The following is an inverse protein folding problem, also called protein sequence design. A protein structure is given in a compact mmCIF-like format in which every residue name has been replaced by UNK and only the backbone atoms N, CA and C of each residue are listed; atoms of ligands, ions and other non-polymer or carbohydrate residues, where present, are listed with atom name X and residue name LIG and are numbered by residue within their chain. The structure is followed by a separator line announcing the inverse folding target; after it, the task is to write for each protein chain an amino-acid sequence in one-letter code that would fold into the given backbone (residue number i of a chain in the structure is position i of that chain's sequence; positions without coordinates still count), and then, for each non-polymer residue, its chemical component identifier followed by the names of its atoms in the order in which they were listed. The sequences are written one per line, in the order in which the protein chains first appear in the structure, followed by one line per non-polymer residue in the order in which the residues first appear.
data_IF_487429481348
#
_entry.id   IF_487429481348
#
_cell.length_a   1.000
_cell.length_b   1.000
_cell.length_c   1.000
_cell.angle_alpha   90.00
_cell.angle_beta   90.00
_cell.angle_gamma   90.00
#
_symmetry.space_group_name_H-M   'P 1'
#
loop_
_entity.id
_entity.type
_entity.pdbx_description
1 polymer ?
#
# COMPACT_ATOMS: atom_id res chain seq x y z
N UNK A 1 -22.96 6.37 16.43
CA UNK A 1 -23.33 6.55 14.89
C UNK A 1 -22.82 7.42 14.15
N UNK A 2 -21.26 7.28 13.57
CA UNK A 2 -21.19 8.61 12.45
C UNK A 2 -20.42 8.16 11.90
N UNK A 3 -21.34 7.77 10.56
CA UNK A 3 -21.04 7.31 9.13
C UNK A 3 -19.92 8.10 8.37
N UNK A 4 -18.84 7.36 8.29
CA UNK A 4 -17.98 8.02 7.51
C UNK A 4 -17.92 7.21 5.98
N UNK A 5 -18.60 8.15 5.66
CA UNK A 5 -19.19 8.50 4.17
C UNK A 5 -18.07 8.86 3.50
N UNK A 6 -17.18 8.21 1.97
CA UNK A 6 -16.42 8.95 1.26
C UNK A 6 -17.80 9.02 0.37
N UNK A 7 -17.33 10.81 -0.04
CA UNK A 7 -17.84 10.93 -0.89
C UNK A 7 -16.91 11.90 -2.33
N UNK A 8 -17.34 11.11 -3.71
CA UNK A 8 -16.43 11.52 -4.94
C UNK A 8 -16.87 13.03 -5.05
N UNK A 9 -15.30 13.78 -5.12
CA UNK A 9 -15.63 15.65 -5.28
C UNK A 9 -16.26 16.01 -6.28
N UNK A 10 -16.94 15.00 -7.04
CA UNK A 10 -17.85 15.23 -8.40
C UNK A 10 -19.21 15.55 -7.49
N UNK A 11 -19.40 14.69 -6.76
CA UNK A 11 -21.08 15.27 -5.77
C UNK A 11 -20.87 15.97 -4.84
N UNK A 12 -19.45 16.14 -4.03
CA UNK A 12 -19.62 17.53 -2.93
C UNK A 12 -19.67 18.91 -3.72
N UNK A 13 -21.35 19.12 -3.49
CA UNK A 13 -21.34 20.48 -3.81
C UNK A 13 -21.65 21.13 -2.14
N UNK A 14 -21.21 22.33 -1.96
CA UNK A 14 -20.67 23.25 -2.94
C UNK A 14 -19.25 23.03 -3.12
N UNK A 15 -18.20 23.20 -4.66
CA UNK A 15 -17.44 22.70 -4.58
C UNK A 15 -16.07 23.25 -3.73
N UNK A 16 -15.69 22.06 -2.81
CA UNK A 16 -14.73 22.63 -1.84
C UNK A 16 -13.37 23.14 -2.37
N UNK A 17 -12.50 24.43 -2.36
CA UNK A 17 -11.51 24.50 -2.20
C UNK A 17 -10.53 23.46 -1.33
N UNK A 18 -9.20 23.23 -2.39
CA UNK A 18 -8.38 22.24 -1.45
C UNK A 18 -8.38 23.02 -0.21
N UNK A 19 -8.25 24.17 0.45
CA UNK A 19 -8.17 24.63 1.29
C UNK A 19 -9.03 24.49 2.68
N UNK A 20 -10.18 24.17 2.04
CA UNK A 20 -11.40 23.84 3.11
C UNK A 20 -11.33 22.52 3.14
N UNK A 21 -10.66 21.87 2.02
CA UNK A 21 -11.01 19.88 2.20
C UNK A 21 -9.85 20.33 3.07
N UNK A 22 -8.72 20.30 3.56
CA UNK A 22 -7.77 20.80 4.67
C UNK A 22 -7.87 20.97 5.56
N UNK A 23 -8.80 21.82 5.66
CA UNK A 23 -9.74 22.28 7.08
C UNK A 23 -10.60 21.29 7.80
N UNK A 24 -11.10 20.58 6.66
CA UNK A 24 -12.66 19.74 7.12
C UNK A 24 -11.93 18.32 7.32
N UNK A 25 -10.61 17.81 6.81
CA UNK A 25 -9.98 17.20 7.11
C UNK A 25 -9.40 16.72 8.52
N UNK A 26 -8.38 18.35 8.68
CA UNK A 26 -7.98 18.38 9.91
C UNK A 26 -9.17 18.64 11.36
N UNK A 27 -10.21 18.97 11.10
CA UNK A 27 -11.51 18.86 12.26
C UNK A 27 -11.90 17.53 12.45
N UNK A 28 -12.37 16.72 11.40
CA UNK A 28 -12.22 14.88 11.32
C UNK A 28 -11.35 14.51 11.91
N UNK A 29 -10.01 14.55 11.58
CA UNK A 29 -9.24 13.54 12.68
C UNK A 29 -9.16 14.35 14.05
N UNK A 30 -8.99 15.45 14.10
CA UNK A 30 -9.11 15.87 15.68
C UNK A 30 -10.32 15.35 16.12
N UNK A 31 -11.32 15.44 16.03
CA UNK A 31 -12.62 14.72 16.43
C UNK A 31 -12.36 13.38 16.76
N UNK A 32 -11.91 12.73 15.17
CA UNK A 32 -11.95 11.40 15.75
C UNK A 32 -10.21 10.72 16.61
N UNK A 33 -9.70 11.88 16.96
CA UNK A 33 -8.09 11.16 17.98
C UNK A 33 -9.06 11.49 19.37
N UNK A 34 -9.95 12.76 19.78
CA UNK A 34 -10.65 13.01 20.86
C UNK A 34 -11.61 11.74 21.06
N UNK A 35 -12.30 11.71 19.83
CA UNK A 35 -13.05 10.07 20.11
C UNK A 35 -12.11 8.77 20.82
N UNK A 36 -11.29 8.58 20.05
CA UNK A 36 -10.15 7.45 20.51
C UNK A 36 -9.78 7.33 21.50
N UNK A 37 -9.06 8.49 22.70
CA UNK A 37 -8.64 9.12 23.41
C UNK A 37 -9.22 8.66 24.06
N UNK A 38 -10.78 8.58 24.38
CA UNK A 38 -12.06 8.49 25.44
C UNK A 38 -12.40 6.81 25.09
N UNK A 39 -11.82 6.24 24.33
CA UNK A 39 -11.98 5.00 23.81
C UNK A 39 -10.92 4.18 24.46
N UNK A 40 -9.56 4.79 24.52
CA UNK A 40 -8.63 4.50 24.29
C UNK A 40 -8.30 2.55 25.06
N UNK A 41 -8.83 2.61 25.91
CA UNK A 41 -8.67 1.28 26.83
C UNK A 41 -9.64 0.08 26.78
N UNK A 42 -10.76 0.35 25.93
CA UNK A 42 -11.30 -0.30 25.12
C UNK A 42 -11.50 -0.83 23.47
N UNK A 43 -10.65 -1.39 23.31
CA UNK A 43 -10.34 -2.16 22.14
C UNK A 43 -11.49 -2.91 21.01
N UNK A 44 -11.60 -2.41 19.99
CA UNK A 44 -12.77 -2.33 18.98
C UNK A 44 -12.57 -2.20 17.46
N UNK A 45 -13.04 -3.62 16.87
CA UNK A 45 -12.72 -3.92 15.10
C UNK A 45 -13.25 -2.01 14.67
N UNK A 46 -14.14 -1.50 15.36
CA UNK A 46 -14.43 -0.36 14.91
C UNK A 46 -13.68 0.90 15.12
N UNK A 47 -12.64 0.81 16.36
CA UNK A 47 -12.13 1.72 16.76
C UNK A 47 -10.19 1.13 15.78
N UNK A 48 -10.27 -0.02 15.33
CA UNK A 48 -9.27 0.01 15.11
C UNK A 48 -8.93 0.45 13.13
N UNK A 49 -10.29 0.25 13.00
CA UNK A 49 -10.79 0.98 11.18
C UNK A 49 -10.70 2.38 11.48
N UNK A 50 -11.19 2.67 12.69
CA UNK A 50 -10.98 4.59 12.59
C UNK A 50 -9.20 4.76 12.53
N UNK A 51 -8.64 4.24 13.57
CA UNK A 51 -7.68 4.33 13.38
C UNK A 51 -6.54 4.54 12.13
N UNK A 52 -7.17 3.37 11.08
CA UNK A 52 -6.75 2.61 9.77
C UNK A 52 -6.60 3.94 9.01
N UNK A 53 -8.27 4.83 8.95
CA UNK A 53 -8.36 6.11 8.36
C UNK A 53 -7.77 7.17 9.02
N UNK A 54 -6.79 7.32 9.83
CA UNK A 54 -6.59 8.28 10.26
C UNK A 54 -5.13 8.20 10.09
N UNK A 55 -4.32 6.91 10.24
CA UNK A 55 -2.98 6.85 9.39
C UNK A 55 -3.25 7.57 8.25
N UNK A 56 -4.13 6.86 7.36
CA UNK A 56 -4.20 7.57 6.10
C UNK A 56 -3.83 8.84 5.68
N UNK A 57 -4.64 9.53 6.92
CA UNK A 57 -5.08 10.72 6.48
C UNK A 57 -3.93 11.82 6.81
N UNK A 58 -3.21 11.11 8.14
CA UNK A 58 -1.98 11.42 8.86
C UNK A 58 -0.97 11.58 7.75
N UNK A 59 -0.66 10.53 7.28
CA UNK A 59 0.16 10.44 6.04
C UNK A 59 0.13 11.31 4.84
N UNK A 60 -1.32 11.82 4.01
CA UNK A 60 -1.48 12.16 3.34
C UNK A 60 -1.21 13.86 3.87
N UNK A 61 -1.79 13.81 4.73
CA UNK A 61 -1.47 15.71 5.59
C UNK A 61 -0.05 15.57 5.98
N UNK A 62 1.08 14.74 5.77
CA UNK A 62 2.44 14.71 5.95
C UNK A 62 2.93 14.94 7.50
N UNK A 63 1.78 14.44 8.00
CA UNK A 63 2.01 14.37 9.75
C UNK A 63 2.34 12.90 10.31
N UNK A 64 3.75 13.05 9.56
CA UNK A 64 4.81 11.94 10.11
C UNK A 64 4.73 11.35 11.61
N UNK A 65 4.97 12.32 12.55
CA UNK A 65 5.33 11.56 13.82
C UNK A 65 3.57 11.67 14.50
N UNK A 66 2.67 11.85 13.84
CA UNK A 66 1.25 11.42 14.58
C UNK A 66 0.80 9.84 13.50
N UNK A 67 1.32 10.23 12.31
CA UNK A 67 0.72 8.56 11.64
C UNK A 67 1.57 7.37 12.20
N UNK A 68 2.88 7.93 12.80
CA UNK A 68 4.21 6.69 13.32
C UNK A 68 3.68 6.59 15.02
N UNK A 69 2.80 7.45 16.09
CA UNK A 69 2.21 7.36 16.82
C UNK A 69 0.79 6.33 16.52
N UNK A 70 -0.16 6.77 15.74
CA UNK A 70 -1.10 6.04 15.30
C UNK A 70 -0.81 4.47 14.73
N UNK A 71 0.06 4.33 13.88
CA UNK A 71 0.71 3.01 13.96
C UNK A 71 0.32 1.95 14.95
N UNK A 72 1.29 2.45 15.94
CA UNK A 72 2.21 2.15 17.04
C UNK A 72 0.39 1.03 18.02
N UNK A 73 -0.80 2.59 18.13
CA UNK A 73 -1.37 2.33 18.65
C UNK A 73 -2.44 0.57 17.74
N UNK A 74 -2.60 0.83 16.42
CA UNK A 74 -3.62 0.19 15.74
C UNK A 74 -2.35 -1.27 16.10
N UNK A 75 -1.23 -1.09 16.20
CA UNK A 75 0.07 -2.64 16.13
C UNK A 75 -1.08 -3.14 17.76
N UNK A 76 -1.02 -2.19 18.56
CA UNK A 76 -1.16 -2.79 20.22
C UNK A 76 -2.81 -3.15 20.03
N UNK A 77 -3.71 -2.90 19.42
CA UNK A 77 -5.22 -2.99 19.50
C UNK A 77 -5.07 -4.57 18.46
N UNK A 78 -4.30 -4.55 17.10
CA UNK A 78 -4.14 -5.85 16.28
C UNK A 78 -3.93 -7.34 17.79
N UNK A 79 -2.92 -6.70 18.32
CA UNK A 79 -2.68 -8.11 19.31
C UNK A 79 -3.55 -7.79 20.35
N UNK A 80 -4.27 -7.09 21.09
CA UNK A 80 -5.51 -6.56 22.09
C UNK A 80 -6.65 -7.49 21.63
N UNK A 81 -6.92 -7.64 20.35
CA UNK A 81 -8.06 -7.74 19.66
C UNK A 81 -8.00 -9.61 19.25
N UNK A 82 -6.69 -10.50 19.74
CA UNK A 82 -6.42 -11.60 19.05
C UNK A 82 -6.17 -11.94 17.50
N UNK A 83 -6.05 -10.77 16.69
CA UNK A 83 -6.39 -10.52 15.12
C UNK A 83 -5.16 -11.25 14.67
N UNK A 84 -4.12 -11.52 15.08
CA UNK A 84 -2.98 -12.45 15.01
C UNK A 84 -2.76 -13.61 14.95
N UNK A 85 -4.26 -14.05 15.58
CA UNK A 85 -4.39 -15.78 15.89
C UNK A 85 -5.86 -16.09 14.89
N UNK A 86 -5.40 -17.27 14.02
CA UNK A 86 -6.16 -17.64 13.32
C UNK A 86 -8.12 -17.82 13.55
N UNK A 87 -8.37 -17.67 14.53
CA UNK A 87 -9.52 -17.78 15.37
C UNK A 87 -9.47 -16.49 16.77
N UNK A 88 -9.83 -15.05 16.06
CA UNK A 88 -9.39 -14.27 17.41
C UNK A 88 -10.52 -14.21 18.84
N UNK A 89 -12.01 -14.64 18.21
CA UNK A 89 -12.55 -14.88 20.07
C UNK A 89 -13.50 -16.29 19.06
N UNK A 90 -14.12 -17.00 20.16
CA UNK A 90 -15.05 -18.06 20.00
C UNK A 90 -16.40 -17.75 19.13
N UNK A 91 -17.07 -18.49 19.00
CA UNK A 91 -18.46 -18.12 18.56
C UNK A 91 -18.57 -16.89 17.79
N UNK A 92 -17.73 -16.25 16.49
CA UNK A 92 -17.46 -15.26 15.69
C UNK A 92 -18.42 -15.97 14.54
N UNK A 93 -19.48 -15.06 13.92
CA UNK A 93 -19.94 -15.05 12.63
C UNK A 93 -18.61 -15.50 11.42
N UNK A 94 -19.41 -16.29 9.98
CA UNK A 94 -18.52 -15.90 9.29
C UNK A 94 -18.16 -14.65 8.73
N UNK A 95 -19.12 -14.01 8.53
CA UNK A 95 -18.81 -12.55 8.19
C UNK A 95 -17.77 -12.04 9.58
N UNK A 96 -17.99 -11.93 10.70
CA UNK A 96 -17.27 -11.47 11.79
C UNK A 96 -15.42 -12.07 11.64
N UNK A 97 -15.55 -12.89 11.48
CA UNK A 97 -14.13 -13.68 10.52
C UNK A 97 -13.39 -12.97 9.88
N UNK A 98 -14.31 -13.11 8.65
CA UNK A 98 -13.47 -12.42 7.60
C UNK A 98 -13.28 -11.01 7.55
N UNK A 99 -13.61 -9.84 8.41
CA UNK A 99 -13.92 -8.81 9.46
C UNK A 99 -12.57 -8.85 9.77
N UNK A 100 -12.60 -9.65 10.63
CA UNK A 100 -10.88 -9.61 11.63
C UNK A 100 -10.10 -9.82 10.88
N UNK A 101 -9.74 -10.56 9.90
CA UNK A 101 -9.00 -11.12 8.85
C UNK A 101 -8.35 -10.05 8.19
N UNK A 102 -9.70 -9.51 7.32
CA UNK A 102 -9.31 -8.40 6.56
C UNK A 102 -8.76 -6.71 7.43
N UNK A 103 -9.43 -6.76 8.34
CA UNK A 103 -8.42 -6.10 9.30
C UNK A 103 -6.95 -6.27 9.39
N UNK A 104 -6.77 -7.03 10.23
CA UNK A 104 -5.45 -7.64 10.65
C UNK A 104 -4.67 -7.65 9.10
N UNK A 105 -4.74 -8.09 8.04
CA UNK A 105 -4.09 -7.87 6.51
C UNK A 105 -3.94 -6.29 6.52
N UNK A 106 -5.16 -5.44 5.71
CA UNK A 106 -4.70 -4.13 6.08
C UNK A 106 -3.98 -3.29 7.02
N UNK A 107 -3.88 -3.63 8.32
CA UNK A 107 -2.94 -2.95 9.04
C UNK A 107 -1.54 -3.31 9.00
N UNK A 108 -1.67 -5.22 8.85
CA UNK A 108 -0.22 -5.44 8.08
C UNK A 108 0.80 -5.16 6.87
N UNK A 109 -0.25 -4.81 6.16
CA UNK A 109 0.40 -4.14 4.66
C UNK A 109 0.58 -2.79 4.81
N UNK A 110 -0.07 -1.96 5.54
CA UNK A 110 0.28 -0.79 5.85
C UNK A 110 1.65 -0.30 7.03
N UNK A 111 1.47 -1.26 7.80
CA UNK A 111 2.37 -1.63 8.68
C UNK A 111 4.13 -1.78 7.96
N UNK A 112 3.86 -2.64 7.14
CA UNK A 112 5.67 -2.94 5.96
C UNK A 112 5.63 -1.89 5.12
N UNK A 113 4.62 -1.11 4.94
CA UNK A 113 4.79 0.09 4.09
C UNK A 113 5.32 0.94 4.94
N UNK A 114 5.21 1.35 6.06
CA UNK A 114 5.44 2.20 7.01
C UNK A 114 6.87 2.04 7.30
N UNK A 115 7.36 0.70 7.52
CA UNK A 115 8.69 0.57 7.68
C UNK A 115 9.39 0.47 6.46
N UNK A 116 9.29 0.24 5.22
CA UNK A 116 9.79 0.28 4.21
C UNK A 116 10.21 1.70 3.79
N UNK A 117 9.39 2.66 3.94
CA UNK A 117 9.42 3.96 3.96
C UNK A 117 10.15 4.57 5.30
N UNK A 118 10.24 4.15 6.08
CA UNK A 118 11.27 4.38 7.48
C UNK A 118 10.46 5.42 8.38
N UNK A 119 9.43 4.89 8.00
CA UNK A 119 8.08 5.81 8.97
C UNK A 119 8.36 5.11 10.49
N UNK A 120 8.10 3.76 10.51
CA UNK A 120 8.26 3.28 12.13
C UNK A 120 9.50 2.35 12.05
N UNK A 121 10.30 2.63 13.22
CA UNK A 121 10.91 1.33 13.76
C UNK A 121 10.73 0.20 14.13
N UNK A 122 9.28 0.15 14.42
CA UNK A 122 8.67 -1.52 15.52
C UNK A 122 7.86 -1.88 14.08
N UNK A 123 7.75 -3.00 14.36
CA UNK A 123 6.25 -3.62 13.10
C UNK A 123 6.03 -4.58 13.41
N UNK A 124 4.89 -4.89 13.14
CA UNK A 124 4.29 -6.60 13.60
C UNK A 124 5.11 -7.33 12.94
N UNK A 125 5.66 -8.66 13.60
CA UNK A 125 6.24 -9.51 14.25
C UNK A 125 5.51 -10.97 13.14
N UNK A 126 5.64 -11.36 12.26
CA UNK A 126 5.31 -12.82 12.01
C UNK A 126 5.21 -14.14 12.89
N UNK A 127 6.36 -13.71 13.77
CA UNK A 127 6.91 -14.70 15.00
C UNK A 127 5.45 -14.70 15.97
N UNK A 128 4.84 -13.76 16.47
CA UNK A 128 3.78 -13.58 16.76
C UNK A 128 2.47 -14.11 16.57
N UNK A 129 2.87 -14.49 15.02
CA UNK A 129 1.48 -14.79 14.55
C UNK A 129 0.69 -14.42 13.42
N UNK A 130 0.54 -15.16 12.05
CA UNK A 130 -0.20 -14.78 11.13
C UNK A 130 -1.35 -15.32 11.17
N UNK A 131 -2.28 -14.43 10.75
CA UNK A 131 -3.80 -15.56 10.44
C UNK A 131 -3.84 -15.40 8.88
N UNK A 132 -5.01 -16.93 9.16
CA UNK A 132 -5.11 -17.03 7.41
C UNK A 132 -5.43 -15.68 6.69
N UNK A 133 -5.13 -15.94 5.50
CA UNK A 133 -6.09 -15.02 4.68
C UNK A 133 -7.32 -14.56 4.12
N UNK A 134 -7.80 -13.34 3.91
CA UNK A 134 -9.20 -13.52 3.63
C UNK A 134 -9.76 -14.52 3.05
N UNK A 135 -10.78 -15.00 2.74
CA UNK A 135 -11.48 -15.35 1.43
C UNK A 135 -11.53 -14.76 0.34
N UNK A 136 -11.52 -15.41 -0.73
CA UNK A 136 -11.09 -14.72 -2.38
C UNK A 136 -12.57 -14.68 -2.73
N UNK A 137 -13.79 -14.46 -1.86
CA UNK A 137 -15.31 -14.04 -2.76
C UNK A 137 -15.52 -12.57 -2.32
N UNK A 138 -16.28 -12.46 -3.15
CA UNK A 138 -17.25 -10.72 -3.25
C UNK A 138 -18.17 -11.25 -1.23
N UNK A 139 -18.24 -10.57 -1.00
CA UNK A 139 -19.30 -10.43 0.17
C UNK A 139 -21.05 -10.69 0.07
N UNK A 140 -20.93 -10.23 -1.30
CA UNK A 140 -22.71 -10.88 -1.35
C UNK A 140 -22.35 -12.33 -1.55
N UNK A 141 -21.48 -13.49 -1.32
CA UNK A 141 -21.49 -14.61 -1.22
C UNK A 141 -20.79 -15.14 0.28
N UNK A 142 -21.36 -13.96 0.81
CA UNK A 142 -20.82 -13.83 2.57
C UNK A 142 -21.96 -13.80 3.44
N UNK A 143 -22.50 -15.34 4.25
CA UNK A 143 -23.63 -14.68 5.29
C UNK A 143 -22.94 -14.95 6.26
N UNK A 144 -23.77 -14.54 7.24
CA UNK A 144 -23.51 -14.89 9.01
C UNK A 144 -22.88 -16.35 9.16
N UNK A 145 -23.61 -17.18 8.30
CA UNK A 145 -23.40 -18.72 8.51
C UNK A 145 -22.19 -19.43 8.21
N UNK A 146 -22.67 -19.00 6.30
CA UNK A 146 -21.83 -19.53 5.48
C UNK A 146 -21.52 -18.80 4.31
N UNK A 147 -20.03 -19.14 3.77
CA UNK A 147 -19.75 -18.65 2.73
C UNK A 147 -19.80 -19.49 1.34
N UNK A 148 -20.04 -18.61 0.76
CA UNK A 148 -19.84 -19.68 -0.98
C UNK A 148 -18.96 -19.83 -1.74
N UNK A 149 -18.83 -20.20 -2.71
CA UNK A 149 -17.36 -19.98 -3.30
C UNK A 149 -17.85 -18.80 -4.49
N UNK A 150 -16.93 -18.09 -4.78
CA UNK A 150 -17.04 -17.53 -6.05
C UNK A 150 -17.70 -17.80 -7.36
N UNK A 151 -18.59 -16.93 -8.20
CA UNK A 151 -19.26 -17.77 -9.19
C UNK A 151 -17.77 -18.20 -10.57
N UNK A 152 -17.87 -19.24 -11.19
CA UNK A 152 -16.72 -19.29 -12.43
C UNK A 152 -16.45 -18.47 -13.45
N UNK A 153 -15.40 -18.08 -13.80
CA UNK A 153 -15.53 -17.13 -14.45
C UNK A 153 -15.18 -15.79 -13.63
N UNK A 154 -15.90 -15.18 -12.74
CA UNK A 154 -15.83 -14.27 -11.83
C UNK A 154 -14.55 -14.07 -11.26
N UNK A 155 -13.70 -12.43 -11.51
CA UNK A 155 -12.88 -12.74 -10.14
C UNK A 155 -13.19 -11.98 -8.94
N UNK A 156 -12.79 -12.49 -8.08
CA UNK A 156 -13.34 -11.82 -6.55
C UNK A 156 -12.49 -10.24 -6.82
N UNK A 157 -13.33 -9.08 -6.35
CA UNK A 157 -12.59 -7.80 -5.64
C UNK A 157 -11.39 -8.36 -4.55
N UNK A 158 -11.57 -9.39 -3.84
CA UNK A 158 -10.48 -9.59 -2.76
C UNK A 158 -9.62 -10.45 -3.23
N UNK A 159 -9.54 -10.78 -4.81
CA UNK A 159 -7.85 -11.37 -5.45
C UNK A 159 -6.68 -10.37 -5.31
N UNK A 160 -6.76 -9.22 -5.79
CA UNK A 160 -5.79 -8.23 -5.38
C UNK A 160 -5.54 -8.01 -4.12
N UNK A 161 -6.07 -8.19 -3.19
CA UNK A 161 -6.02 -7.91 -1.67
C UNK A 161 -5.15 -9.13 -0.87
N UNK A 162 -5.50 -10.37 -1.58
CA UNK A 162 -5.33 -11.63 -1.49
C UNK A 162 -3.88 -11.74 -1.61
N UNK A 163 -3.47 -11.16 -3.13
CA UNK A 163 -2.40 -11.14 -3.58
C UNK A 163 -1.08 -10.45 -3.05
N UNK A 164 -1.75 -9.39 -2.79
CA UNK A 164 -0.95 -8.07 -2.10
C UNK A 164 -0.51 -8.39 -0.86
N UNK A 165 -1.21 -9.19 -0.26
CA UNK A 165 -0.98 -9.49 1.08
C UNK A 165 0.15 -10.57 1.31
N UNK A 166 0.29 -11.21 0.63
CA UNK A 166 1.24 -12.80 0.16
C UNK A 166 2.33 -11.71 -0.16
N UNK A 167 2.52 -10.64 -1.31
CA UNK A 167 3.66 -9.89 -1.52
C UNK A 167 4.30 -9.21 -0.53
N UNK A 168 3.69 -8.84 0.24
CA UNK A 168 3.92 -8.17 1.93
C UNK A 168 4.56 -8.74 3.08
N UNK A 169 4.02 -9.99 2.71
CA UNK A 169 4.34 -11.17 3.63
C UNK A 169 6.14 -11.17 3.17
N UNK A 170 6.14 -11.30 2.34
CA UNK A 170 7.46 -11.76 1.68
C UNK A 170 8.18 -10.43 1.97
N UNK A 171 7.91 -8.97 1.58
CA UNK A 171 8.97 -8.14 1.77
C UNK A 171 8.67 -7.93 3.72
N UNK A 172 7.97 -7.91 4.65
CA UNK A 172 8.04 -8.44 6.07
C UNK A 172 9.37 -9.32 6.58
N UNK A 173 9.37 -10.56 5.66
CA UNK A 173 10.17 -11.70 6.08
C UNK A 173 11.21 -11.29 5.35
N UNK A 174 11.83 -10.24 3.98
CA UNK A 174 13.07 -9.29 3.97
C UNK A 174 13.47 -8.58 4.97
N UNK A 175 12.49 -7.95 5.62
CA UNK A 175 12.69 -6.47 6.03
C UNK A 175 13.52 -7.01 7.53
N UNK A 176 12.73 -8.17 8.33
CA UNK A 176 13.21 -8.79 9.17
C UNK A 176 14.36 -9.37 9.27
N UNK A 177 14.63 -10.23 8.27
CA UNK A 177 15.79 -10.97 8.21
C UNK A 177 17.02 -10.02 7.85
N UNK A 178 17.09 -9.09 6.46
CA UNK A 178 17.89 -7.92 6.95
C UNK A 178 18.27 -7.64 7.97
N UNK A 179 17.02 -6.71 9.13
CA UNK A 179 17.73 -6.13 10.17
C UNK A 179 18.45 -7.16 10.87
N UNK A 180 18.33 -8.44 10.98
CA UNK A 180 18.52 -9.48 11.97
C UNK A 180 20.23 -9.45 11.40
N UNK A 181 20.32 -9.82 10.24
CA UNK A 181 21.92 -9.92 9.52
C UNK A 181 22.58 -8.86 10.03
N UNK A 182 22.10 -7.36 9.77
CA UNK A 182 22.82 -6.03 9.89
C UNK A 182 23.23 -5.73 11.44
N UNK A 183 21.87 -6.43 12.25
CA UNK A 183 22.24 -5.91 13.47
C UNK A 183 23.22 -7.41 14.26
N UNK A 184 23.10 -8.34 14.06
CA UNK A 184 24.33 -9.55 14.12
C UNK A 184 24.65 -10.96 13.05
N UNK A 185 25.42 -10.80 12.14
CA UNK A 185 25.57 -11.48 11.04
C UNK A 185 25.42 -13.40 11.29
N UNK A 186 25.89 -13.52 12.65
CA UNK A 186 25.90 -14.74 13.29
C UNK A 186 24.75 -14.95 14.13
N UNK A 187 23.55 -13.66 14.61
CA UNK A 187 22.46 -14.45 15.24
C UNK A 187 21.25 -15.05 14.38
N UNK A 188 21.77 -15.50 12.94
CA UNK A 188 20.73 -15.89 12.17
C UNK A 188 21.13 -17.01 11.18
N UNK A 189 19.94 -18.07 10.16
CA UNK A 189 20.41 -18.54 9.52
C UNK A 189 21.97 -18.23 8.88
N UNK A 190 22.78 -19.48 8.46
CA UNK A 190 23.82 -19.59 7.74
C UNK A 190 23.41 -17.93 6.45
N UNK A 191 24.67 -17.51 5.60
CA UNK A 191 25.15 -16.98 4.79
C UNK A 191 23.95 -17.44 3.51
N UNK A 192 24.80 -18.68 3.35
CA UNK A 192 23.97 -19.56 2.39
C UNK A 192 22.71 -19.96 2.35
N UNK A 193 21.76 -20.04 3.49
CA UNK A 193 20.31 -20.24 3.57
C UNK A 193 19.62 -19.01 3.56
N UNK A 194 20.16 -17.94 3.97
CA UNK A 194 19.26 -16.46 3.21
C UNK A 194 19.69 -16.04 1.76
N UNK A 195 20.95 -16.85 1.32
CA UNK A 195 20.93 -16.52 -0.43
C UNK A 195 19.88 -17.44 -0.91
N UNK A 196 20.09 -18.61 -0.54
CA UNK A 196 18.81 -19.51 -0.80
C UNK A 196 17.35 -18.99 -0.70
N UNK A 197 17.34 -18.57 0.30
CA UNK A 197 15.77 -18.00 0.63
C UNK A 197 15.36 -16.84 -0.44
N UNK A 198 16.71 -16.01 -0.58
CA UNK A 198 16.37 -15.04 -1.27
C UNK A 198 15.53 -15.22 -2.72
N UNK A 199 16.73 -16.40 -3.19
CA UNK A 199 15.88 -16.77 -4.84
C UNK A 199 15.03 -17.92 -4.81
N UNK A 200 14.40 -18.30 -3.49
CA UNK A 200 13.14 -18.95 -3.68
C UNK A 200 11.92 -18.04 -3.48
N UNK A 201 11.95 -16.95 -3.08
CA UNK A 201 11.38 -15.68 -2.47
C UNK A 201 11.57 -14.88 -4.07
N UNK A 202 12.17 -14.37 -4.35
CA UNK A 202 12.00 -14.34 -6.26
C UNK A 202 11.35 -14.85 -6.89
N UNK A 203 11.81 -16.75 -7.07
CA UNK A 203 11.11 -17.35 -8.03
C UNK A 203 9.78 -17.46 -7.76
N UNK A 204 9.59 -17.67 -6.15
CA UNK A 204 7.78 -17.66 -5.73
C UNK A 204 6.89 -16.73 -6.19
N UNK A 205 7.43 -15.21 -6.04
CA UNK A 205 7.09 -13.45 -6.53
C UNK A 205 6.83 -13.74 -7.79
N UNK A 206 7.46 -14.64 -9.37
CA UNK A 206 7.45 -14.50 -10.79
C UNK A 206 6.22 -15.70 -10.89
N UNK A 207 6.40 -16.10 -9.94
CA UNK A 207 4.92 -17.74 -10.07
C UNK A 207 3.97 -16.85 -9.44
N UNK A 208 3.91 -16.12 -8.62
CA UNK A 208 2.53 -15.72 -8.08
C UNK A 208 2.35 -14.42 -9.17
N UNK A 209 2.94 -13.75 -9.72
CA UNK A 209 2.34 -13.01 -10.89
C UNK A 209 1.99 -13.70 -11.94
N UNK A 210 2.52 -14.59 -11.99
CA UNK A 210 2.13 -15.59 -13.28
C UNK A 210 0.65 -16.09 -13.68
N UNK A 211 0.43 -16.61 -11.97
CA UNK A 211 -1.10 -16.98 -11.90
C UNK A 211 -1.85 -16.40 -11.44
N UNK A 212 -1.62 -15.33 -12.10
CA UNK A 212 -2.52 -13.69 -11.77
C UNK A 212 -3.91 -14.27 -12.65
N UNK A 213 -4.96 -13.81 -12.53
CA UNK A 213 -6.08 -13.58 -13.60
C UNK A 213 -5.58 -12.66 -14.68
N UNK A 214 -6.40 -12.56 -15.83
CA UNK A 214 -6.22 -12.13 -16.66
C UNK A 214 -6.00 -10.59 -16.46
N UNK A 215 -7.23 -10.46 -15.75
CA UNK A 215 -7.50 -8.72 -15.75
C UNK A 215 -5.98 -7.90 -14.51
N UNK A 216 -6.02 -8.76 -13.96
CA UNK A 216 -4.67 -8.71 -13.19
C UNK A 216 -3.55 -8.55 -13.01
N UNK A 217 -3.05 -9.24 -14.50
CA UNK A 217 -1.62 -9.52 -15.67
C UNK A 217 -1.64 -8.12 -15.67
N UNK A 218 -0.07 -7.70 -16.04
CA UNK A 218 0.70 -6.40 -16.48
C UNK A 218 0.35 -6.41 -17.61
N UNK A 219 -0.97 -6.00 -18.47
CA UNK A 219 -1.23 -5.45 -19.93
C UNK A 219 -2.25 -4.41 -19.95
N UNK A 220 -1.42 -3.40 -19.62
CA UNK A 220 -1.89 -2.31 -19.46
C UNK A 220 -2.65 -1.76 -20.90
N UNK A 221 -3.97 -1.75 -21.20
CA UNK A 221 -4.39 -1.08 -22.70
C UNK A 221 -4.77 0.51 -22.11
N UNK A 222 -4.12 0.97 -23.09
CA UNK A 222 -4.30 2.47 -23.69
C UNK A 222 -5.88 2.41 -22.93
N UNK A 223 -6.60 3.53 -21.66
CA UNK A 223 -7.76 3.81 -21.58
C UNK A 223 -8.61 4.47 -22.45
N UNK A 224 -8.85 3.89 -23.36
CA UNK A 224 -10.42 4.55 -24.38
C UNK A 224 -11.59 4.65 -24.12
N UNK A 225 -12.21 5.70 -23.48
CA UNK A 225 -13.09 6.08 -23.12
C UNK A 225 -14.02 5.65 -21.41
N UNK A 226 -14.66 6.24 -21.66
CA UNK A 226 -15.87 5.82 -20.07
C UNK A 226 -15.68 4.42 -19.48
N UNK A 227 -14.17 4.14 -18.64
CA UNK A 227 -14.46 2.91 -18.19
C UNK A 227 -15.62 2.67 -16.91
N UNK A 228 -15.67 1.27 -16.92
CA UNK A 228 -16.54 0.55 -16.26
C UNK A 228 -15.75 0.75 -14.55
N UNK A 229 -16.82 0.61 -13.44
CA UNK A 229 -16.55 0.74 -12.61
C UNK A 229 -15.79 -0.20 -11.65
N UNK A 230 -15.86 -1.43 -12.10
CA UNK A 230 -15.36 -2.85 -12.17
C UNK A 230 -13.54 -2.94 -13.07
N UNK A 231 -14.05 -2.10 -14.14
CA UNK A 231 -12.75 -1.61 -15.08
C UNK A 231 -11.32 -1.05 -14.27
N UNK A 232 -12.02 0.04 -13.32
CA UNK A 232 -11.61 0.87 -12.63
C UNK A 232 -10.76 0.21 -11.32
N UNK A 233 -12.04 -0.72 -10.89
CA UNK A 233 -11.53 -1.35 -9.09
C UNK A 233 -10.24 -2.51 -9.72
N UNK A 234 -9.92 -2.45 -10.74
CA UNK A 234 -8.80 -3.88 -11.09
C UNK A 234 -7.84 -2.99 -11.50
N UNK A 235 -8.31 -2.31 -11.98
CA UNK A 235 -7.07 -1.56 -13.24
C UNK A 235 -5.88 -0.56 -11.31
N UNK A 236 -6.65 -0.03 -10.28
CA UNK A 236 -6.10 0.36 -9.56
C UNK A 236 -5.52 -1.07 -8.38
N UNK A 237 -6.12 -2.03 -8.35
CA UNK A 237 -5.31 -2.76 -7.70
C UNK A 237 -3.88 -3.93 -8.44
N UNK A 238 -4.46 -3.81 -9.61
CA UNK A 238 -3.20 -4.44 -10.94
C UNK A 238 -2.09 -2.93 -10.40
N UNK A 239 -2.43 -2.17 -10.35
CA UNK A 239 -1.52 -1.01 -10.32
C UNK A 239 -0.85 -1.41 -9.07
N UNK A 240 -1.43 -1.82 -7.93
CA UNK A 240 -0.92 -1.82 -6.50
C UNK A 240 -0.04 -3.26 -6.32
N UNK A 241 -1.00 -4.33 -7.28
CA UNK A 241 0.45 -5.43 -7.01
C UNK A 241 1.59 -5.53 -7.84
N UNK A 242 1.43 -4.59 -8.63
CA UNK A 242 2.94 -4.97 -9.88
C UNK A 242 3.70 -3.69 -9.20
N UNK A 243 3.31 -2.60 -8.53
CA UNK A 243 4.13 -1.52 -8.14
C UNK A 243 5.09 -2.53 -6.59
N UNK A 244 4.20 -2.60 -5.88
CA UNK A 244 4.36 -3.19 -4.84
C UNK A 244 5.04 -4.61 -5.05
N UNK A 245 5.36 -5.48 -6.08
CA UNK A 245 6.11 -6.33 -6.34
C UNK A 245 7.72 -5.94 -6.95
N UNK A 246 7.57 -5.06 -7.57
CA UNK A 246 8.90 -3.78 -7.78
C UNK A 246 9.76 -3.97 -6.99
N UNK A 247 8.60 -3.10 -5.79
CA UNK A 247 9.15 -2.54 -4.51
C UNK A 247 10.30 -4.09 -3.79
N UNK A 248 9.46 -5.37 -3.61
CA UNK A 248 9.80 -6.09 -3.10
C UNK A 248 10.88 -6.98 -3.78
N UNK A 249 10.74 -6.89 -5.29
CA UNK A 249 12.22 -7.35 -6.34
C UNK A 249 13.35 -6.34 -5.74
N UNK A 250 13.06 -5.05 -5.44
CA UNK A 250 14.55 -4.40 -4.98
C UNK A 250 14.53 -4.30 -3.79
N UNK A 251 14.07 -4.41 -3.21
CA UNK A 251 14.34 -5.02 -1.43
C UNK A 251 15.42 -6.58 -1.64
N UNK A 252 14.42 -7.16 -1.96
CA UNK A 252 15.19 -8.84 -2.29
C UNK A 252 16.52 -8.59 -2.41
N UNK A 253 16.85 -7.87 -3.96
CA UNK A 253 17.94 -7.80 -4.20
C UNK A 253 18.76 -7.35 -3.73
N UNK A 254 18.50 -5.66 -2.73
CA UNK A 254 19.06 -5.50 -2.18
C UNK A 254 19.83 -6.20 -1.18
N UNK A 255 18.87 -7.00 -0.64
CA UNK A 255 19.31 -7.75 0.74
C UNK A 255 20.64 -9.07 0.35
N UNK A 256 20.42 -9.71 -1.17
CA UNK A 256 21.34 -10.14 -1.56
C UNK A 256 22.98 -9.25 -1.97
N UNK A 257 22.51 -8.48 -1.91
CA UNK A 257 24.10 -7.70 -2.12
C UNK A 257 24.94 -7.06 -0.89
N UNK A 258 23.68 -7.34 0.09
CA UNK A 258 24.33 -6.79 2.05
C UNK A 258 24.43 -8.32 2.22
N UNK A 259 24.03 -9.74 1.70
CA UNK A 259 24.95 -10.73 1.73
C UNK A 259 26.01 -11.21 1.38
N UNK A 260 25.94 -10.74 0.39
CA UNK A 260 26.77 -10.79 -0.62
C UNK A 260 27.54 -9.29 -1.46
N UNK A 261 28.47 -8.83 -1.04
CA UNK A 261 29.12 -7.65 -1.56
C UNK A 261 29.92 -7.42 -2.81
N UNK A 262 30.45 -9.07 -2.78
CA UNK A 262 31.11 -9.24 -4.43
C UNK A 262 30.48 -9.29 -5.50
N UNK A 263 28.99 -9.91 -4.92
CA UNK A 263 27.93 -10.50 -6.26
C UNK A 263 27.51 -9.40 -7.06
N UNK A 264 27.98 -9.40 -8.25
CA UNK A 264 27.81 -8.22 -9.50
C UNK A 264 26.43 -8.82 -9.93
N UNK A 265 25.61 -7.75 -9.17
CA UNK A 265 24.54 -7.59 -9.61
C UNK A 265 23.95 -6.37 -10.58
N UNK A 266 24.61 -5.83 -11.57
CA UNK A 266 24.51 -4.74 -12.23
C UNK A 266 23.60 -5.12 -13.17
N UNK A 267 23.59 -6.16 -13.82
CA UNK A 267 22.86 -6.62 -15.05
C UNK A 267 21.07 -6.80 -14.55
N UNK A 268 21.16 -7.52 -13.38
CA UNK A 268 19.99 -7.60 -12.51
C UNK A 268 19.37 -6.42 -12.29
N UNK A 269 19.92 -5.53 -11.46
CA UNK A 269 19.60 -3.94 -11.49
C UNK A 269 18.75 -3.20 -12.69
N UNK A 270 19.98 -3.46 -13.58
CA UNK A 270 19.58 -2.69 -14.90
C UNK A 270 17.85 -3.48 -15.53
N UNK A 271 17.93 -4.80 -15.43
CA UNK A 271 16.88 -5.30 -15.89
C UNK A 271 15.46 -5.12 -15.11
N UNK A 272 16.33 -4.89 -13.56
CA UNK A 272 15.04 -4.24 -12.76
C UNK A 272 14.10 -3.12 -13.09
N UNK A 273 15.38 -2.26 -13.45
CA UNK A 273 15.27 -0.72 -13.67
C UNK A 273 14.56 -0.57 -14.97
N UNK A 274 14.44 -1.34 -15.95
CA UNK A 274 13.91 -0.94 -17.08
C UNK A 274 12.53 -1.34 -16.72
N UNK A 275 12.02 -2.53 -16.43
CA UNK A 275 11.15 -3.52 -15.95
C UNK A 275 10.01 -2.01 -15.07
N UNK A 276 11.03 -1.19 -13.75
CA UNK A 276 10.04 -0.49 -13.21
C UNK A 276 9.47 0.66 -13.97
N UNK A 277 10.88 0.83 -14.79
CA UNK A 277 10.01 2.10 -15.46
C UNK A 277 9.29 1.79 -17.01
N UNK A 278 8.88 0.95 -17.16
CA UNK A 278 8.24 0.63 -18.30
C UNK A 278 6.81 0.27 -17.70
N UNK A 279 7.10 -0.46 -16.41
CA UNK A 279 5.33 -0.57 -15.54
C UNK A 279 4.92 0.93 -15.58
N UNK A 280 5.88 1.75 -14.57
CA UNK A 280 5.88 3.04 -14.41
C UNK A 280 5.18 4.18 -15.54
N UNK A 281 5.82 3.84 -16.61
CA UNK A 281 5.27 4.51 -17.71
C UNK A 281 4.03 4.13 -18.48
N UNK A 282 3.65 2.66 -18.51
CA UNK A 282 2.13 2.59 -18.62
C UNK A 282 1.31 2.25 -18.00
N UNK A 283 1.19 2.79 -16.51
CA UNK A 283 0.33 2.76 -15.73
C UNK A 283 -0.45 3.94 -15.63
N UNK A 284 -1.56 3.99 -15.96
CA UNK A 284 -2.66 5.05 -15.95
C UNK A 284 -2.41 5.89 -14.38
N UNK A 285 -2.15 6.93 -14.57
CA UNK A 285 -2.06 7.58 -13.34
C UNK A 285 -3.33 8.05 -12.66
N UNK A 286 -4.41 7.89 -12.73
CA UNK A 286 -5.56 7.69 -11.79
C UNK A 286 -5.82 6.37 -10.99
N UNK A 287 -4.90 5.13 -11.86
CA UNK A 287 -4.94 4.15 -10.73
C UNK A 287 -3.90 4.07 -9.78
N UNK A 288 -2.73 5.02 -10.14
CA UNK A 288 -1.81 5.37 -9.22
C UNK A 288 -2.01 6.13 -7.78
N UNK A 289 -3.14 7.33 -8.43
CA UNK A 289 -3.58 8.23 -7.81
C UNK A 289 -4.68 7.55 -6.48
N UNK A 290 -5.47 7.39 -7.32
CA UNK A 290 -6.49 6.09 -6.18
C UNK A 290 -5.99 5.03 -5.09
N UNK A 291 -4.59 4.65 -5.39
CA UNK A 291 -4.12 3.89 -4.60
C UNK A 291 -3.54 4.69 -2.94
N UNK A 292 -3.41 6.00 -3.17
CA UNK A 292 -3.68 6.93 -1.98
C UNK A 292 -1.89 7.10 -1.64
N UNK A 293 -1.54 7.45 -0.34
CA UNK A 293 -0.17 7.83 0.38
C UNK A 293 0.64 6.36 -0.19
N UNK A 294 -0.15 5.71 0.00
CA UNK A 294 0.68 3.97 0.15
C UNK A 294 1.48 3.49 -1.00
N UNK A 295 1.09 4.07 -1.66
CA UNK A 295 1.77 4.35 -3.29
C UNK A 295 2.41 5.30 -3.58
N UNK A 296 2.65 6.36 -3.29
CA UNK A 296 3.84 7.48 -3.07
C UNK A 296 4.77 7.17 -2.75
N UNK A 297 4.96 6.14 -1.80
CA UNK A 297 6.32 5.98 -0.58
C UNK A 297 6.84 4.70 -1.45
N UNK A 298 5.68 4.02 -2.23
CA UNK A 298 6.19 2.56 -3.11
C UNK A 298 7.17 3.70 -4.25
N UNK A 299 6.28 4.08 -5.07
CA UNK A 299 7.14 4.70 -5.97
C UNK A 299 7.96 5.78 -5.95
N UNK A 300 8.04 6.41 -5.21
CA UNK A 300 9.23 7.21 -4.28
C UNK A 300 10.94 6.28 -4.27
N UNK A 301 10.64 5.12 -3.32
CA UNK A 301 11.31 4.45 -3.18
C UNK A 301 12.07 3.76 -4.68
N UNK A 302 11.18 2.61 -5.46
CA UNK A 302 11.57 2.95 -7.00
C UNK A 302 12.32 3.41 -7.49
N UNK A 303 12.20 4.90 -7.73
CA UNK A 303 12.68 6.05 -8.32
C UNK A 303 14.24 6.74 -7.07
N UNK A 304 14.02 6.32 -6.34
CA UNK A 304 15.42 6.79 -5.64
C UNK A 304 16.37 5.42 -5.95
N UNK A 305 15.57 4.19 -5.80
CA UNK A 305 16.19 2.95 -6.16
C UNK A 305 17.01 2.90 -7.82
N UNK A 306 16.17 3.21 -8.66
CA UNK A 306 16.77 4.09 -9.92
C UNK A 306 17.64 4.87 -9.89
N UNK A 307 17.50 5.81 -9.50
CA UNK A 307 18.49 6.90 -9.61
C UNK A 307 20.18 6.70 -8.82
N UNK A 308 19.86 6.13 -7.70
CA UNK A 308 21.00 5.40 -7.14
C UNK A 308 21.82 4.90 -8.37
N UNK A 309 21.50 3.49 -9.43
CA UNK A 309 21.82 2.80 -10.28
C UNK A 309 22.17 3.76 -11.59
N UNK A 310 21.78 5.20 -11.74
CA UNK A 310 22.52 5.98 -12.99
C UNK A 310 23.75 6.42 -12.12
N UNK A 311 23.98 6.65 -10.70
CA UNK A 311 25.37 7.38 -10.41
C UNK A 311 26.80 6.29 -10.63
N UNK A 312 26.48 5.08 -10.45
CA UNK A 312 27.62 3.95 -10.84
C UNK A 312 27.77 4.21 -12.26
N UNK A 313 26.68 4.71 -13.15
CA UNK A 313 27.19 5.05 -14.89
C UNK A 313 27.93 6.09 -15.55
N UNK A 314 28.27 7.16 -14.50
CA UNK A 314 28.57 8.30 -15.26
C UNK A 314 29.73 8.27 -15.41
N UNK A 315 30.07 7.70 -16.81
CA UNK A 315 31.29 7.83 -17.38
C UNK A 315 30.92 7.23 -19.06
N UNK A 316 29.46 8.49 -19.34
CA UNK A 316 29.34 8.57 -20.84
C UNK A 316 27.53 8.45 -21.13
N UNK A 317 27.25 9.37 -21.87
CA UNK A 317 26.26 9.70 -22.73
C UNK A 317 25.16 8.78 -22.24
N UNK A 318 24.67 7.74 -22.17
CA UNK A 318 23.07 6.98 -21.71
C UNK A 318 22.40 6.93 -20.64
N UNK A 319 23.27 6.88 -19.23
CA UNK A 319 23.14 6.70 -17.87
C UNK A 319 22.90 8.14 -17.80
N UNK A 320 22.71 9.47 -17.88
CA UNK A 320 22.52 10.54 -17.77
C UNK A 320 21.43 10.93 -18.18
N UNK A 321 21.19 10.53 -19.59
CA UNK A 321 19.71 10.55 -20.01
C UNK A 321 18.71 10.18 -19.24
N UNK A 322 18.76 8.35 -19.00
CA UNK A 322 17.82 7.33 -18.39
C UNK A 322 17.43 8.15 -16.93
N UNK A 323 18.42 8.91 -15.76
CA UNK A 323 17.92 9.75 -14.79
C UNK A 323 17.60 11.08 -14.80
N UNK A 324 17.84 11.50 -16.30
CA UNK A 324 16.79 13.03 -16.66
C UNK A 324 15.51 12.45 -16.55
N UNK A 325 15.27 11.40 -17.45
CA UNK A 325 13.92 10.90 -17.97
C UNK A 325 13.35 10.75 -16.73
N UNK A 326 13.66 9.54 -15.89
CA UNK A 326 12.94 9.30 -14.54
C UNK A 326 12.63 10.23 -13.53
N UNK A 327 13.31 11.37 -13.47
CA UNK A 327 13.42 12.41 -12.25
C UNK A 327 11.99 13.26 -13.06
N UNK A 328 12.21 13.82 -14.37
CA UNK A 328 10.99 14.05 -15.31
C UNK A 328 9.82 13.79 -14.71
N UNK A 329 9.65 12.32 -15.01
CA UNK A 329 8.64 11.47 -14.79
C UNK A 329 7.95 11.32 -12.95
N UNK A 330 9.30 11.22 -12.22
CA UNK A 330 8.95 11.64 -10.69
C UNK A 330 8.52 13.33 -10.71
N UNK A 331 8.97 14.21 -11.57
CA UNK A 331 8.05 15.34 -11.03
C UNK A 331 6.90 15.69 -11.20
N UNK A 332 6.62 14.63 -12.59
CA UNK A 332 4.69 14.68 -13.05
C UNK A 332 4.01 13.85 -12.24
N UNK A 333 4.67 12.56 -11.69
CA UNK A 333 3.76 11.61 -10.53
C UNK A 333 3.79 12.81 -9.49
N UNK A 334 4.89 13.38 -9.05
CA UNK A 334 4.91 13.95 -7.53
C UNK A 334 3.88 14.83 -7.88
N UNK A 335 3.46 15.45 -9.04
CA UNK A 335 2.59 16.92 -9.14
C UNK A 335 0.79 16.06 -8.82
N UNK A 336 0.83 14.72 -9.62
CA UNK A 336 -0.29 14.05 -9.83
C UNK A 336 -0.72 13.61 -8.56
N UNK A 337 0.01 13.14 -7.72
CA UNK A 337 -0.09 12.39 -6.25
C UNK A 337 0.09 13.52 -5.27
N UNK A 338 0.51 14.75 -5.50
CA UNK A 338 0.54 15.80 -4.21
C UNK A 338 -0.44 16.57 -4.42
N UNK A 339 -1.21 17.42 -3.20
CA UNK A 339 -1.63 18.51 -3.02
C UNK A 339 -0.56 19.20 -2.70
N UNK A 340 0.13 19.88 -3.41
CA UNK A 340 1.48 21.48 -3.79
C UNK A 340 1.00 21.96 -2.77
N UNK A 341 2.11 22.41 -1.14
CA UNK A 341 1.73 23.63 -0.71
C UNK A 341 2.07 24.42 -1.35
N UNK A 342 0.85 25.76 -1.75
CA UNK A 342 1.40 26.71 -1.81
C UNK A 342 1.82 27.67 -0.79
N UNK A 343 2.84 28.16 -0.45
CA UNK A 343 3.24 29.23 0.21
C UNK A 343 2.68 30.03 -0.01
N UNK A 344 1.57 31.08 1.20
CA UNK A 344 0.41 31.99 0.81
C UNK A 344 1.31 33.24 0.15
N UNK A 345 0.81 33.30 -1.08
CA UNK A 345 1.33 34.17 -1.82
C UNK A 345 0.43 35.71 -1.82
N UNK A 346 0.85 36.59 -1.41
CA UNK A 346 -0.26 37.90 -1.34
C UNK A 346 -1.28 37.95 -2.49
N UNK A 347 -2.32 38.56 -2.25
CA UNK A 347 -3.52 38.17 -2.99
C UNK A 347 -3.14 39.40 -4.26
N UNK A 348 -3.20 39.02 -5.38
CA UNK A 348 -3.72 39.57 -6.98
C UNK A 348 -3.82 38.34 -7.94
N UNK A 349 -4.52 37.88 -8.19
CA UNK A 349 -4.73 37.50 -9.80
C UNK A 349 -5.62 36.43 -9.86
N UNK A 350 -6.57 36.06 -10.07
CA UNK A 350 -7.74 35.34 -10.64
C UNK A 350 -7.52 34.77 -12.05
N UNK A 351 -7.05 33.86 -12.28
CA UNK A 351 -7.95 32.99 -13.52
C UNK A 351 -7.12 31.77 -13.72
N UNK A 352 -7.82 30.90 -13.63
CA UNK A 352 -7.61 29.31 -14.85
C UNK A 352 -7.94 28.34 -14.25
N UNK A 353 -9.28 27.72 -14.66
CA UNK A 353 -9.45 26.55 -14.10
C UNK A 353 -8.89 25.06 -14.36
N UNK A 354 -8.61 24.37 -13.48
CA UNK A 354 -8.32 22.86 -13.72
C UNK A 354 -8.77 22.26 -12.75
N UNK A 355 -9.77 21.71 -12.47
CA UNK A 355 -10.49 20.90 -11.68
C UNK A 355 -9.55 19.65 -11.97
N UNK A 356 -9.13 19.28 -10.32
CA UNK A 356 -8.35 18.07 -10.44
C UNK A 356 -9.08 17.09 -9.76
N UNK A 357 -9.44 15.53 -10.01
CA UNK A 357 -10.50 14.95 -9.28
C UNK A 357 -9.08 14.75 -7.81
N UNK A 358 -9.65 14.68 -6.80
CA UNK A 358 -8.67 14.16 -5.84
C UNK A 358 -9.64 12.92 -5.46
N UNK A 359 -9.72 11.75 -5.70
CA UNK A 359 -10.11 10.37 -5.48
C UNK A 359 -9.14 9.74 -4.61
N UNK A 360 -9.08 9.78 -3.65
CA UNK A 360 -8.35 9.19 -2.26
C UNK A 360 -9.32 8.44 -1.80
N UNK A 361 -8.88 7.14 -1.95
CA UNK A 361 -9.14 5.67 -1.16
C UNK A 361 -10.26 5.07 -1.62
N UNK A 362 -10.72 4.28 -2.64
CA UNK A 362 -11.47 3.55 -3.04
C UNK A 362 -11.17 2.14 -2.53
N UNK A 363 -10.12 1.39 -1.99
CA UNK A 363 -9.95 0.23 -2.08
C UNK A 363 -10.26 0.12 -0.66
N UNK A 364 -9.48 0.63 0.51
CA UNK A 364 -9.45 0.98 1.66
C UNK A 364 -10.92 1.49 2.73
N UNK A 365 -11.41 1.63 1.87
CA UNK A 365 -12.98 1.90 2.36
C UNK A 365 -13.95 1.36 1.32
N UNK A 366 -14.11 0.61 0.71
CA UNK A 366 -15.06 -0.14 0.05
C UNK A 366 -15.25 -1.55 0.50
N UNK A 367 -13.28 -1.59 1.75
CA UNK A 367 -13.66 -2.70 2.78
C UNK A 367 -14.55 -2.38 4.28
N UNK A 368 -14.45 -1.15 4.18
CA UNK A 368 -15.20 -0.54 5.53
C UNK A 368 -16.14 0.43 5.27
N UNK A 369 -16.87 0.33 4.44
CA UNK A 369 -18.27 1.01 4.12
C UNK A 369 -19.78 0.47 4.04
N UNK A 370 -19.15 -0.87 4.68
CA UNK A 370 -20.30 -1.60 5.05
C UNK A 370 -20.90 -1.87 6.16
N UNK A 371 -19.76 -1.12 6.99
CA UNK A 371 -19.70 -0.87 8.68
C UNK A 371 -20.23 -0.42 9.22
N UNK A 372 -21.54 0.50 8.46
CA UNK A 372 -22.09 1.20 9.06
C UNK A 372 -23.48 0.92 8.73
N UNK A 373 -24.36 0.36 8.05
CA UNK A 373 -25.42 -0.33 7.70
C UNK A 373 -25.83 -1.79 8.77
N UNK A 374 -25.02 -2.55 9.59
CA UNK A 374 -25.64 -3.83 10.25
C UNK A 374 -25.81 -3.42 11.39
#
# INVERSE_FOLDING_TARGET
MSSICQSPINIVTPPYSRQDLEVILRRCQKTSRAIQLRWHMSPSLESLASLQLDINTALAATQVDLATALISDARRQVYALGLHTAQPKDGLSVIQLQICRRLFWEIYQSDKTNVMNAISAISLNDLEGVPPLPLEIDDDYITTSVATPQPDGQVSYMTGFVVISRIFQILGQCQIRQKTFANNRDAGPPREKLLMWVEEQRIGMRRLLGELPGKLRAEWREAGGFERAEESSLGIQRANIHITALCVELALLDFRVHLDADADTRTERESLARKAYATLSNVPIEYLASNGESMRGKVLRIVLDLLSMTKDGAEGGEGQAFGKDVWDWWNMVRRALCVPRVPPRDTSAVAAGTYMCISSVSVSVECIHIYVQA
#
